data_IF_216457081623
#
_entry.id   IF_216457081623
#
_cell.length_a   1.000
_cell.length_b   1.000
_cell.length_c   1.000
_cell.angle_alpha   90.00
_cell.angle_beta   90.00
_cell.angle_gamma   90.00
#
_symmetry.space_group_name_H-M   'P 1'
#
loop_
_entity.id
_entity.type
_entity.pdbx_description
1 polymer ?
#
# COMPACT_ATOMS: atom_id res chain seq x y z
N UNK A 1 -12.31 2.77 -17.55
CA UNK A 1 -10.80 3.43 -16.80
C UNK A 1 -10.86 2.49 -15.42
N UNK A 2 -9.51 2.42 -14.98
CA UNK A 2 -9.02 1.68 -14.11
C UNK A 2 -8.56 2.95 -13.42
N UNK A 3 -9.02 2.62 -12.00
CA UNK A 3 -8.40 3.71 -10.91
C UNK A 3 -7.65 2.81 -9.72
N UNK A 4 -6.53 3.24 -9.18
CA UNK A 4 -5.50 2.20 -8.30
C UNK A 4 -6.36 2.72 -7.08
N UNK A 5 -6.38 2.27 -6.26
CA UNK A 5 -6.54 2.71 -4.15
C UNK A 5 -5.50 1.95 -3.66
N UNK A 6 -5.17 2.77 -2.48
CA UNK A 6 -4.48 2.25 -1.58
C UNK A 6 -5.31 2.65 -0.37
N UNK A 7 -6.35 1.34 0.18
CA UNK A 7 -6.98 1.32 1.77
C UNK A 7 -6.23 0.87 2.63
N UNK A 8 -5.90 2.32 3.46
CA UNK A 8 -5.72 2.28 4.96
C UNK A 8 -6.31 1.63 5.84
N UNK A 9 -5.80 0.52 6.07
CA UNK A 9 -6.76 -0.74 7.09
C UNK A 9 -7.40 0.26 8.70
N UNK A 10 -6.13 0.65 9.36
CA UNK A 10 -6.53 1.01 11.14
C UNK A 10 -6.87 2.37 10.41
N UNK A 11 -7.09 3.36 9.48
CA UNK A 11 -7.83 4.48 9.34
C UNK A 11 -9.26 4.35 8.51
N UNK A 12 -9.33 3.50 8.13
CA UNK A 12 -10.47 3.09 7.01
C UNK A 12 -10.19 4.25 5.70
N UNK A 13 -8.96 4.77 6.05
CA UNK A 13 -8.84 5.87 4.71
C UNK A 13 -8.62 5.37 3.25
N UNK A 14 -8.73 6.10 2.06
CA UNK A 14 -8.24 5.90 0.82
C UNK A 14 -8.00 6.81 0.46
N UNK A 15 -6.48 6.69 -0.64
CA UNK A 15 -5.75 6.89 -1.68
C UNK A 15 -6.63 6.68 -2.93
N UNK A 16 -6.47 7.55 -3.56
CA UNK A 16 -6.48 7.21 -5.32
C UNK A 16 -5.65 7.42 -6.39
N UNK A 17 -5.35 6.61 -6.95
CA UNK A 17 -4.49 6.84 -8.09
C UNK A 17 -4.57 6.26 -9.74
N UNK A 18 -4.31 7.21 -10.23
CA UNK A 18 -4.78 7.10 -11.99
C UNK A 18 -3.53 5.93 -12.58
N UNK A 19 -2.41 5.78 -11.76
CA UNK A 19 -1.48 4.72 -11.85
C UNK A 19 -1.07 3.97 -11.11
N UNK A 20 -0.87 2.43 -11.69
CA UNK A 20 -0.67 1.80 -10.31
C UNK A 20 0.82 1.70 -9.73
N UNK A 21 1.62 2.34 -10.67
CA UNK A 21 3.17 2.43 -9.95
C UNK A 21 3.10 3.65 -9.09
N UNK A 22 2.19 4.59 -9.19
CA UNK A 22 1.92 5.91 -8.18
C UNK A 22 1.47 5.34 -7.26
N UNK A 23 0.41 4.11 -6.72
CA UNK A 23 -0.41 3.47 -6.05
C UNK A 23 0.88 2.95 -5.22
N UNK A 24 1.52 1.89 -5.69
CA UNK A 24 2.67 0.80 -5.52
C UNK A 24 3.78 2.25 -4.42
N UNK A 25 4.00 3.15 -4.86
CA UNK A 25 4.57 3.93 -4.68
C UNK A 25 4.47 4.69 -2.89
N UNK A 26 3.47 4.56 -3.13
CA UNK A 26 2.39 5.09 -1.90
C UNK A 26 2.43 4.42 -0.39
N UNK A 27 2.13 3.02 -1.33
CA UNK A 27 1.59 1.88 -0.65
C UNK A 27 3.13 1.64 0.32
N UNK A 28 4.38 1.63 -0.41
CA UNK A 28 5.96 1.33 0.10
C UNK A 28 5.86 2.39 1.26
N UNK A 29 6.02 3.56 0.78
CA UNK A 29 6.14 4.60 1.44
C UNK A 29 5.49 4.42 3.34
N UNK A 30 4.20 3.90 2.94
CA UNK A 30 3.26 4.19 4.14
C UNK A 30 4.36 3.05 4.86
N UNK A 31 4.16 2.16 4.41
CA UNK A 31 4.84 0.60 4.93
C UNK A 31 6.41 0.96 5.96
N UNK A 32 7.17 2.17 4.77
CA UNK A 32 8.32 2.33 5.53
C UNK A 32 8.45 3.61 6.80
N UNK A 33 7.10 4.30 6.50
CA UNK A 33 7.07 4.67 7.57
C UNK A 33 6.41 4.58 9.00
N UNK A 34 5.11 3.66 8.80
CA UNK A 34 5.48 2.68 9.98
C UNK A 34 5.99 2.21 10.38
N UNK A 35 6.84 1.29 9.67
CA UNK A 35 7.96 0.15 10.38
C UNK A 35 9.15 1.41 10.77
N UNK A 36 9.47 2.49 10.59
CA UNK A 36 10.53 3.31 11.51
C UNK A 36 9.86 3.81 12.58
N UNK A 37 8.86 4.31 12.68
CA UNK A 37 7.60 5.20 13.71
C UNK A 37 7.65 3.96 14.89
N UNK A 38 7.50 2.48 14.44
CA UNK A 38 7.49 1.19 15.81
C UNK A 38 8.41 0.85 15.74
N UNK A 39 9.91 1.25 15.25
CA UNK A 39 10.90 0.43 15.37
C UNK A 39 11.32 -0.87 14.89
N UNK A 40 10.13 -1.30 13.73
CA UNK A 40 10.49 -2.60 12.79
C UNK A 40 12.06 -2.65 12.58
N UNK A 41 12.49 -3.91 12.57
CA UNK A 41 14.12 -4.36 11.88
C UNK A 41 13.58 -4.04 10.77
N UNK A 42 14.82 -3.38 9.58
CA UNK A 42 14.95 -2.94 8.49
C UNK A 42 14.58 -4.31 7.50
N UNK A 43 15.01 -5.48 7.73
CA UNK A 43 14.85 -6.58 7.29
C UNK A 43 13.12 -6.89 7.31
N UNK A 44 12.40 -6.66 8.43
CA UNK A 44 10.89 -6.56 8.38
C UNK A 44 10.68 -5.96 7.77
N UNK A 45 10.42 -4.74 7.68
CA UNK A 45 10.14 -3.36 6.51
C UNK A 45 10.31 -4.10 5.19
N UNK A 46 11.70 -4.41 4.74
CA UNK A 46 11.91 -5.08 3.59
C UNK A 46 10.61 -6.26 3.08
N UNK A 47 10.42 -6.97 4.10
CA UNK A 47 9.68 -8.23 3.73
C UNK A 47 8.39 -7.83 3.72
N UNK A 48 7.62 -6.83 4.37
CA UNK A 48 6.64 -6.56 4.12
C UNK A 48 6.61 -5.80 2.90
N UNK A 49 7.32 -4.57 2.54
CA UNK A 49 7.37 -4.31 0.70
C UNK A 49 7.20 -5.21 0.06
N UNK A 50 7.69 -6.33 0.18
CA UNK A 50 8.49 -7.31 -0.80
C UNK A 50 7.10 -7.96 -1.12
N UNK A 51 6.24 -8.31 0.35
CA UNK A 51 4.82 -8.90 0.21
C UNK A 51 3.87 -7.72 -0.54
N UNK A 52 3.87 -7.05 -0.21
CA UNK A 52 2.73 -5.71 -0.63
C UNK A 52 3.08 -5.82 -2.40
N UNK A 53 3.99 -5.98 -2.47
CA UNK A 53 4.39 -5.58 -4.05
C UNK A 53 4.31 -6.83 -4.76
N UNK A 54 4.35 -7.87 -4.06
CA UNK A 54 4.03 -9.17 -4.81
C UNK A 54 2.50 -9.58 -4.62
N UNK A 55 1.97 -9.50 -3.81
CA UNK A 55 0.31 -9.50 -3.12
C UNK A 55 -0.57 -8.62 -3.30
N UNK A 56 -0.08 -7.02 -3.41
CA UNK A 56 -1.06 -6.33 -3.40
C UNK A 56 -1.35 -5.47 -1.55
N UNK A 57 -1.16 -6.27 -0.89
CA UNK A 57 -1.19 -5.61 0.55
C UNK A 57 -0.28 -5.95 1.44
N UNK A 58 -0.30 -5.16 2.31
CA UNK A 58 0.41 -5.78 3.88
C UNK A 58 -0.30 -5.86 4.59
N UNK A 59 -0.13 -6.76 5.95
CA UNK A 59 -0.83 -7.42 6.53
C UNK A 59 -1.35 -6.23 7.68
N UNK A 60 -2.63 -6.32 8.08
CA UNK A 60 -2.96 -5.03 9.03
C UNK A 60 -2.29 -3.71 8.73
N UNK A 61 -2.19 -3.56 7.69
CA UNK A 61 -1.44 -1.59 7.28
C UNK A 61 -2.17 -1.81 6.06
N UNK A 62 -2.04 -1.87 4.99
CA UNK A 62 -2.68 -1.31 3.55
C UNK A 62 -2.89 -2.20 2.75
N UNK A 63 -3.93 -2.23 1.30
CA UNK A 63 -4.28 -3.02 0.59
C UNK A 63 -3.84 -1.97 -0.64
N UNK A 64 -3.44 -2.58 -2.43
CA UNK A 64 -3.72 -2.33 -3.33
C UNK A 64 -4.90 -2.53 -3.92
N UNK A 65 -5.86 -2.08 -4.06
CA UNK A 65 -7.23 -2.36 -4.59
C UNK A 65 -7.21 -1.70 -6.63
N UNK A 66 -7.66 -2.47 -7.58
CA UNK A 66 -8.34 -1.96 -8.76
C UNK A 66 -9.69 -1.82 -8.62
N UNK A 67 -9.80 -0.25 -8.92
CA UNK A 67 -11.49 0.08 -9.00
C UNK A 67 -11.88 0.69 -11.01
N UNK A 68 -12.88 -0.43 -10.91
CA UNK A 68 -12.84 0.13 -12.93
C UNK A 68 -14.21 0.85 -13.05
N UNK A 69 -14.22 2.07 -13.22
CA UNK A 69 -15.00 2.92 -13.82
C UNK A 69 -15.50 2.95 -14.85
N UNK A 70 -17.07 2.87 -15.13
CA UNK A 70 -17.82 3.12 -15.86
C UNK A 70 -17.77 4.23 -16.49
N UNK A 71 -17.75 4.35 -17.64
CA UNK A 71 -17.90 5.90 -18.45
C UNK A 71 -19.15 5.81 -18.73
#
# INVERSE_FOLDING_TARGET
>A
MTIYTIYYIDDGDRDYFMRQKDAQSCGVDYIRQIGVDEGWDPQEIESLVNEFLREGWAYDLCALEEIEVKE
#
